data_IF_626605998574
#
_entry.id   IF_626605998574
#
_cell.length_a   1.000
_cell.length_b   1.000
_cell.length_c   1.000
_cell.angle_alpha   90.00
_cell.angle_beta   90.00
_cell.angle_gamma   90.00
#
_symmetry.space_group_name_H-M   'P 1'
#
loop_
_entity.id
_entity.type
_entity.pdbx_description
1 polymer ?
#
# COMPACT_ATOMS: atom_id res chain seq x y z
N UNK A 1 10.90 16.44 10.63
CA UNK A 1 9.78 16.37 10.09
C UNK A 1 9.46 14.65 9.52
N UNK A 2 8.66 14.00 9.93
CA UNK A 2 8.32 12.66 9.52
C UNK A 2 7.14 12.83 7.66
N UNK A 3 7.85 12.32 7.01
CA UNK A 3 6.48 12.39 5.89
C UNK A 3 6.38 11.50 5.69
N UNK A 4 5.14 11.03 5.17
CA UNK A 4 4.45 10.01 4.49
C UNK A 4 4.56 9.93 3.27
N UNK A 5 5.28 9.15 2.21
CA UNK A 5 4.85 9.29 0.97
C UNK A 5 4.67 7.72 0.14
N UNK A 6 3.70 7.61 -0.22
CA UNK A 6 3.21 6.17 -1.50
C UNK A 6 3.22 6.32 -2.64
N UNK A 7 3.32 5.27 -3.10
CA UNK A 7 3.03 5.13 -4.17
C UNK A 7 1.56 4.42 -4.32
N UNK A 8 0.73 4.76 -5.18
CA UNK A 8 -0.64 3.98 -5.74
C UNK A 8 -0.47 3.99 -7.02
N UNK A 9 -1.00 2.37 -6.75
CA UNK A 9 -0.87 1.92 -8.81
C UNK A 9 -1.88 1.38 -8.55
N UNK A 10 -2.51 1.76 -9.59
CA UNK A 10 -3.75 1.09 -10.19
C UNK A 10 -4.10 1.18 -11.64
N UNK A 11 -5.36 0.56 -12.08
CA UNK A 11 -5.37 -0.83 -11.43
C UNK A 11 -4.49 -1.71 -11.54
N UNK A 12 -4.65 -2.27 -10.24
CA UNK A 12 -3.34 -3.62 -9.45
C UNK A 12 -4.23 -4.48 -8.60
N UNK A 13 -4.16 -5.63 -8.42
CA UNK A 13 -4.15 -6.44 -7.65
C UNK A 13 -3.08 -7.44 -7.07
N UNK A 14 -2.15 -7.81 -7.38
CA UNK A 14 -0.15 -8.30 -7.00
C UNK A 14 0.71 -7.57 -7.47
N UNK A 15 1.14 -7.08 -6.58
CA UNK A 15 2.79 -6.63 -7.10
C UNK A 15 4.18 -7.39 -6.84
N UNK A 16 5.57 -7.33 -7.39
CA UNK A 16 6.70 -8.16 -6.95
C UNK A 16 7.64 -7.36 -6.89
N UNK A 17 8.81 -7.18 -5.73
CA UNK A 17 9.94 -6.56 -5.02
C UNK A 17 10.81 -7.36 -5.30
N UNK A 18 11.05 -7.45 -6.87
CA UNK A 18 12.08 -7.94 -7.61
C UNK A 18 13.75 -7.19 -7.46
N UNK A 19 13.15 -5.80 -7.87
CA UNK A 19 14.26 -4.79 -8.45
C UNK A 19 14.10 -3.75 -6.82
N UNK A 20 13.33 -4.46 -5.77
CA UNK A 20 13.16 -3.48 -4.46
C UNK A 20 14.66 -3.71 -4.02
N UNK A 21 15.41 -2.67 -3.78
CA UNK A 21 16.55 -2.65 -2.42
C UNK A 21 16.05 -2.57 -0.70
N UNK A 22 14.58 -2.32 -0.78
CA UNK A 22 14.46 -2.20 0.90
C UNK A 22 12.83 -2.44 0.95
N UNK A 23 12.58 -3.09 2.23
CA UNK A 23 11.48 -3.86 2.52
C UNK A 23 10.22 -2.23 2.08
N UNK A 24 8.73 -2.74 1.95
CA UNK A 24 7.77 -1.85 2.14
C UNK A 24 6.88 -2.65 2.69
N UNK A 25 5.87 -1.42 2.83
CA UNK A 25 4.60 -2.28 3.76
C UNK A 25 3.31 -2.24 2.07
N UNK A 26 2.50 -2.76 1.76
CA UNK A 26 1.83 -2.86 0.63
C UNK A 26 0.38 -3.18 1.08
N UNK A 27 -0.10 -2.13 0.85
CA UNK A 27 -1.99 -1.58 1.19
C UNK A 27 -2.43 -2.11 0.03
N UNK A 28 -3.54 -2.86 -0.24
CA UNK A 28 -4.45 -3.72 -0.81
C UNK A 28 -6.34 -2.75 -0.55
N UNK A 29 -6.26 -2.29 -1.46
CA UNK A 29 -7.39 -1.95 -1.71
C UNK A 29 -8.30 -1.74 -2.79
N UNK A 30 -9.48 -1.73 -2.21
CA UNK A 30 -10.87 -1.93 -2.99
C UNK A 30 -11.46 -0.97 -3.92
N UNK A 31 -12.29 -0.78 -4.89
CA UNK A 31 -13.17 0.38 -5.43
C UNK A 31 -13.34 1.32 -4.59
N UNK A 32 -13.74 1.38 -3.57
CA UNK A 32 -14.11 2.02 -2.91
C UNK A 32 -12.79 2.80 -1.64
N UNK A 33 -11.78 2.21 -2.24
CA UNK A 33 -10.83 2.69 -0.86
C UNK A 33 -10.97 2.37 0.14
N UNK A 34 -11.52 1.44 0.20
CA UNK A 34 -11.14 0.20 1.93
C UNK A 34 -10.45 -0.81 1.78
N UNK A 35 -9.42 -0.80 2.93
CA UNK A 35 -8.10 -1.61 3.05
C UNK A 35 -8.88 -2.98 3.19
N UNK A 36 -8.37 -3.96 2.23
CA UNK A 36 -8.79 -4.96 2.62
C UNK A 36 -7.83 -6.06 2.87
N UNK A 37 -6.12 -5.74 2.76
CA UNK A 37 -5.25 -6.66 3.35
C UNK A 37 -4.03 -6.00 3.16
N UNK A 38 -3.36 -6.04 4.33
CA UNK A 38 -2.26 -5.46 4.41
C UNK A 38 -0.79 -6.52 4.50
N UNK A 39 0.30 -6.30 4.05
CA UNK A 39 1.29 -6.88 4.04
C UNK A 39 2.22 -5.92 4.36
N UNK A 40 2.91 -6.32 6.21
CA UNK A 40 3.95 -4.98 6.98
C UNK A 40 5.07 -5.64 5.82
N UNK A 41 6.12 -4.56 5.99
CA UNK A 41 7.49 -5.54 5.72
C UNK A 41 7.83 -6.25 4.88
N UNK A 42 7.32 -6.18 3.32
CA UNK A 42 7.40 -7.46 2.22
C UNK A 42 8.67 -7.07 2.06
N UNK A 43 9.50 -8.18 2.02
CA UNK A 43 10.90 -7.71 1.75
C UNK A 43 11.27 -8.05 0.41
N UNK A 44 12.30 -7.47 -0.30
CA UNK A 44 12.70 -7.95 -2.18
C UNK A 44 12.70 -9.17 -1.87
N UNK A 45 12.36 -9.53 -3.57
CA UNK A 45 12.43 -10.45 -3.93
C UNK A 45 11.13 -11.06 -3.94
N UNK A 46 10.59 -10.66 -3.69
CA UNK A 46 8.47 -12.02 -3.04
C UNK A 46 7.56 -10.79 -3.86
N UNK A 47 6.30 -11.63 -3.57
CA UNK A 47 5.68 -11.11 -4.57
C UNK A 47 3.96 -11.30 -3.48
N UNK A 48 3.13 -10.51 -4.20
CA UNK A 48 1.94 -10.70 -3.23
C UNK A 48 0.66 -10.24 -3.83
N UNK A 49 -0.24 -10.37 -3.78
CA UNK A 49 -1.79 -10.25 -3.79
C UNK A 49 -2.97 -10.17 -3.32
N UNK A 50 -3.83 -9.93 -3.51
CA UNK A 50 -5.49 -9.59 -3.00
C UNK A 50 -6.10 -10.17 -4.09
N UNK A 51 -6.80 -10.99 -4.58
CA UNK A 51 -8.21 -10.79 -5.18
C UNK A 51 -9.05 -9.48 -5.71
N UNK A 52 -9.02 -9.38 -4.53
CA UNK A 52 -10.27 -8.26 -4.79
C UNK A 52 -9.72 -6.47 -4.71
N UNK A 53 -8.90 -6.64 -4.96
CA UNK A 53 -7.93 -5.65 -4.86
C UNK A 53 -7.83 -5.00 -6.03
N UNK A 54 -8.45 -3.64 -5.94
CA UNK A 54 -8.04 -2.59 -7.96
C UNK A 54 -6.87 -1.91 -7.68
N UNK A 55 -6.26 -1.86 -6.47
CA UNK A 55 -5.50 -0.75 -6.08
C UNK A 55 -4.94 -1.26 -5.16
N UNK A 56 -3.21 -0.72 -5.19
CA UNK A 56 -2.13 -0.93 -4.33
C UNK A 56 -1.36 0.48 -3.79
N UNK A 57 -1.34 0.26 -3.00
CA UNK A 57 -0.76 1.39 -1.85
C UNK A 57 0.92 0.91 -1.33
N UNK A 58 1.75 1.39 -2.35
CA UNK A 58 3.15 1.23 -1.65
C UNK A 58 3.97 2.35 -0.49
N UNK A 59 4.06 1.33 0.72
CA UNK A 59 4.68 2.39 1.55
C UNK A 59 6.18 2.44 2.06
N UNK A 60 6.66 3.02 3.03
CA UNK A 60 7.83 2.40 3.56
C UNK A 60 7.40 1.41 4.62
N UNK A 61 8.59 0.21 4.41
CA UNK A 61 7.99 -0.58 6.22
C UNK A 61 8.56 0.45 7.22
N UNK A 62 6.93 0.04 7.96
CA UNK A 62 6.64 0.69 9.16
C UNK A 62 5.81 1.63 9.02
N UNK A 63 5.57 2.36 8.07
CA UNK A 63 4.67 3.45 7.76
C UNK A 63 2.91 3.03 8.27
N UNK A 64 2.82 1.93 7.34
CA UNK A 64 1.25 1.66 7.84
C UNK A 64 0.77 1.69 9.07
N UNK A 65 1.66 0.68 10.01
CA UNK A 65 1.40 1.05 11.46
C UNK A 65 1.34 2.23 11.98
N UNK A 66 2.34 3.15 11.36
CA UNK A 66 2.74 4.18 12.29
C UNK A 66 1.87 5.77 12.06
N UNK A 67 0.93 5.07 10.85
CA UNK A 67 -0.24 6.23 10.97
C UNK A 67 -1.69 5.55 10.83
N UNK A 68 -1.49 3.94 10.97
CA UNK A 68 -2.53 3.39 11.43
C UNK A 68 -3.62 3.06 11.03
N UNK A 69 -3.27 2.28 9.78
CA UNK A 69 -4.04 1.83 8.71
C UNK A 69 -3.86 0.08 8.78
N UNK A 70 -5.21 0.07 8.56
CA UNK A 70 -5.85 -1.69 9.11
C UNK A 70 -6.71 -1.51 8.09
N UNK A 71 -7.10 -3.23 8.22
CA UNK A 71 -7.97 -4.00 7.35
C UNK A 71 -9.14 -3.16 7.61
N UNK A 72 -10.10 -3.19 6.83
CA UNK A 72 -11.47 -2.68 6.40
C UNK A 72 -11.53 -0.72 6.98
N UNK A 73 -10.30 0.28 7.71
CA UNK A 73 -10.38 1.24 7.03
C UNK A 73 -10.42 1.77 5.72
N UNK A 74 -10.94 2.94 5.41
CA UNK A 74 -11.72 3.69 4.06
C UNK A 74 -10.25 4.79 4.00
N UNK A 75 -9.61 4.72 3.16
CA UNK A 75 -8.38 5.59 3.07
C UNK A 75 -9.02 6.64 2.26
N UNK A 76 -8.14 7.91 2.68
CA UNK A 76 -8.96 9.10 2.08
C UNK A 76 -7.77 10.24 1.99
N UNK A 77 -7.57 10.75 0.63
CA UNK A 77 -6.14 11.75 0.50
C UNK A 77 -6.90 13.02 -0.25
N UNK A 78 -6.52 14.02 -0.03
CA UNK A 78 -6.24 15.23 -0.63
C UNK A 78 -5.83 15.30 -1.97
N UNK A 79 -6.20 15.59 -3.31
CA UNK A 79 -5.71 15.85 -4.38
C UNK A 79 -5.47 17.34 -3.94
N UNK A 80 -4.23 18.22 -4.09
CA UNK A 80 -3.71 19.43 -4.23
C UNK A 80 -3.74 19.51 -5.85
N UNK A 81 -4.74 20.87 -5.87
CA UNK A 81 -4.60 21.48 -7.28
C UNK A 81 -4.37 22.72 -7.22
N UNK A 82 -2.81 23.65 -8.17
CA UNK A 82 -2.33 24.11 -8.30
C UNK A 82 -3.03 25.81 -8.82
#
# INVERSE_FOLDING_TARGET
MMRTEGLLIEPCNSIHTFFMLFSIDVVFLDKNNQVIKIIHNLKPFRHAGAFRATAVLELMAGTALEIGIVPGKVLRWEEKSC
#
